data_IF_051992207510
#
_entry.id   IF_051992207510
#
_cell.length_a   1.000
_cell.length_b   1.000
_cell.length_c   1.000
_cell.angle_alpha   90.00
_cell.angle_beta   90.00
_cell.angle_gamma   90.00
#
_symmetry.space_group_name_H-M   'P 1'
#
loop_
_entity.id
_entity.type
_entity.pdbx_description
1 polymer ?
#
# COMPACT_ATOMS: atom_id res chain seq x y z
N UNK A 1 -17.43 65.33 21.66
CA UNK A 1 -16.98 64.06 22.59
C UNK A 1 -15.81 63.40 21.96
N UNK A 2 -14.66 63.69 22.56
CA UNK A 2 -13.13 62.95 22.82
C UNK A 2 -13.14 61.59 22.61
N UNK A 3 -12.92 60.65 21.09
CA UNK A 3 -12.31 59.63 21.02
C UNK A 3 -11.06 59.09 21.98
N UNK A 4 -11.50 58.46 23.10
CA UNK A 4 -9.89 57.86 23.30
C UNK A 4 -9.58 56.95 22.58
N UNK A 5 -8.53 57.27 22.00
CA UNK A 5 -7.59 56.63 20.56
C UNK A 5 -6.51 55.71 21.81
N UNK A 6 -7.30 54.64 22.54
CA UNK A 6 -6.03 53.82 23.19
C UNK A 6 -5.15 53.31 22.37
N UNK A 7 -3.86 53.66 21.82
CA UNK A 7 -2.96 52.67 21.56
C UNK A 7 -2.42 51.40 22.35
N UNK A 8 -1.88 50.57 21.66
CA UNK A 8 -1.95 49.26 22.13
C UNK A 8 -0.18 49.55 22.61
N UNK A 9 -0.20 48.82 23.59
CA UNK A 9 1.85 48.64 24.48
C UNK A 9 2.20 48.29 23.50
N UNK A 10 3.67 48.02 23.20
CA UNK A 10 4.72 47.33 22.82
C UNK A 10 4.72 45.82 23.79
N UNK A 11 4.43 45.94 25.08
CA UNK A 11 4.40 44.93 25.83
C UNK A 11 3.16 44.00 25.39
N UNK A 12 2.21 44.63 25.46
CA UNK A 12 1.06 43.99 24.93
C UNK A 12 1.26 42.84 23.59
N UNK A 13 2.01 43.99 22.62
CA UNK A 13 2.06 42.85 21.41
C UNK A 13 3.12 41.98 21.43
N UNK A 14 4.16 41.91 22.65
CA UNK A 14 5.17 41.25 22.86
C UNK A 14 4.14 39.82 23.57
N UNK A 15 3.77 40.24 24.34
CA UNK A 15 2.73 39.01 25.35
C UNK A 15 2.00 38.38 23.78
N UNK A 16 1.38 38.90 22.91
CA UNK A 16 0.33 38.13 22.26
C UNK A 16 1.39 37.53 21.28
N UNK A 17 2.66 37.56 20.47
CA UNK A 17 3.19 37.10 19.98
C UNK A 17 3.81 35.95 20.78
N UNK A 18 4.26 36.23 21.67
CA UNK A 18 4.86 34.87 22.87
C UNK A 18 3.52 33.93 23.02
N UNK A 19 2.50 34.09 23.25
CA UNK A 19 1.56 33.11 23.62
C UNK A 19 1.53 32.44 22.00
N UNK A 20 1.03 33.27 21.36
CA UNK A 20 0.98 32.69 19.49
C UNK A 20 2.40 31.57 19.38
N UNK A 21 3.70 32.27 19.54
CA UNK A 21 4.54 31.46 19.22
C UNK A 21 4.83 29.99 20.10
N UNK A 22 4.61 30.02 21.87
CA UNK A 22 3.85 28.59 22.32
C UNK A 22 3.15 27.89 22.02
N UNK A 23 1.69 28.39 21.59
CA UNK A 23 0.81 27.19 20.67
C UNK A 23 1.15 27.20 19.72
N UNK A 24 1.69 27.65 18.58
CA UNK A 24 2.28 27.23 17.27
C UNK A 24 3.84 26.27 17.56
N UNK A 25 4.25 26.14 18.43
CA UNK A 25 5.28 25.61 19.04
C UNK A 25 4.54 24.26 19.26
N UNK A 26 3.40 23.78 19.99
CA UNK A 26 2.80 23.04 20.65
C UNK A 26 1.90 22.25 19.38
N UNK A 27 1.21 22.80 18.48
CA UNK A 27 0.15 22.63 18.22
C UNK A 27 1.21 21.67 16.31
N UNK A 28 2.37 22.07 16.10
CA UNK A 28 3.23 21.22 15.03
C UNK A 28 3.25 19.78 15.79
N UNK A 29 3.52 19.42 16.80
CA UNK A 29 3.82 18.18 17.00
C UNK A 29 2.63 16.99 17.44
N UNK A 30 1.32 17.88 17.53
CA UNK A 30 0.25 17.17 17.60
C UNK A 30 -0.18 16.82 15.86
N UNK A 31 -0.09 17.60 15.20
CA UNK A 31 -0.34 17.45 13.85
C UNK A 31 0.40 16.27 13.20
N UNK A 32 1.84 15.73 13.45
CA UNK A 32 2.52 14.75 12.98
C UNK A 32 2.09 13.77 13.40
N UNK A 33 1.81 13.25 14.71
CA UNK A 33 1.13 12.37 14.97
C UNK A 33 0.25 11.77 14.64
N UNK A 34 -1.02 12.71 14.41
CA UNK A 34 -2.03 12.38 13.66
C UNK A 34 -2.34 12.10 12.51
N UNK A 35 -1.61 12.71 11.38
CA UNK A 35 -1.14 12.17 10.02
C UNK A 35 -0.89 10.64 10.38
N UNK A 36 -0.03 10.11 11.27
CA UNK A 36 0.88 9.19 10.88
C UNK A 36 0.10 7.83 11.06
N UNK A 37 -0.76 8.06 12.71
CA UNK A 37 -2.06 7.60 13.16
C UNK A 37 -3.05 6.98 12.25
N UNK A 38 -3.61 8.33 11.55
CA UNK A 38 -4.56 8.19 10.16
C UNK A 38 -4.09 7.42 8.73
N UNK A 39 -2.84 7.34 8.52
CA UNK A 39 -2.17 6.23 7.25
C UNK A 39 -1.40 5.24 7.97
N UNK A 40 -1.54 5.13 8.81
CA UNK A 40 -1.48 3.50 9.60
C UNK A 40 -3.23 2.84 9.23
N UNK A 41 -4.31 3.62 9.81
CA UNK A 41 -5.65 3.30 9.65
C UNK A 41 -6.16 3.09 8.47
N UNK A 42 -5.80 3.85 7.81
CA UNK A 42 -5.87 3.87 5.83
C UNK A 42 -5.65 2.70 5.43
N UNK A 43 -3.78 2.27 5.92
CA UNK A 43 -3.72 0.82 5.23
C UNK A 43 -4.42 -0.47 5.93
N UNK A 44 -4.40 -0.24 7.32
CA UNK A 44 -5.12 -1.38 8.25
C UNK A 44 -6.44 -1.69 7.19
N UNK A 45 -7.15 -0.57 6.86
CA UNK A 45 -8.54 -0.41 6.05
C UNK A 45 -8.36 -1.02 4.78
N UNK A 46 -7.30 -0.52 4.22
CA UNK A 46 -7.13 -0.75 2.55
C UNK A 46 -6.87 -2.17 2.43
N UNK A 47 -5.80 -2.73 3.74
CA UNK A 47 -5.62 -4.05 3.34
C UNK A 47 -7.13 -4.92 3.92
N UNK A 48 -8.12 -4.79 4.67
CA UNK A 48 -9.10 -5.28 4.58
C UNK A 48 -10.01 -5.51 3.10
N UNK A 49 -9.66 -4.29 2.99
CA UNK A 49 -10.65 -4.04 1.17
C UNK A 49 -9.96 -5.54 0.49
N UNK A 50 -8.89 -5.12 0.10
CA UNK A 50 -7.47 -6.22 -0.89
C UNK A 50 -8.15 -7.68 0.04
N UNK A 51 -7.88 -7.58 1.53
CA UNK A 51 -8.30 -9.56 1.25
C UNK A 51 -10.12 -9.82 1.21
N UNK A 52 -10.62 -9.28 1.10
CA UNK A 52 -11.89 -9.39 0.80
C UNK A 52 -12.41 -9.41 -0.62
N UNK A 53 -11.46 -8.45 -1.80
CA UNK A 53 -11.28 -8.67 -2.90
C UNK A 53 -10.95 -9.77 -3.44
N UNK A 54 -9.28 -10.13 -3.13
CA UNK A 54 -8.64 -12.16 -2.65
C UNK A 54 -9.44 -12.99 -2.94
N UNK A 55 -10.46 -12.79 -1.66
CA UNK A 55 -11.16 -13.91 -0.99
C UNK A 55 -12.29 -14.33 -1.88
N UNK A 56 -12.76 -12.77 -3.03
CA UNK A 56 -13.62 -12.97 -3.27
C UNK A 56 -13.58 -13.86 -5.23
N UNK A 57 -12.21 -13.46 -5.37
CA UNK A 57 -11.42 -14.09 -6.04
C UNK A 57 -11.32 -15.38 -6.21
N UNK A 58 -11.14 -16.08 -4.87
CA UNK A 58 -10.90 -17.40 -4.62
C UNK A 58 -12.37 -17.87 -4.36
N UNK A 59 -12.87 -17.67 -4.26
CA UNK A 59 -14.77 -18.31 -4.36
C UNK A 59 -15.01 -18.43 -5.96
N UNK A 60 -14.44 -17.24 -6.67
CA UNK A 60 -15.36 -17.63 -8.15
C UNK A 60 -14.04 -18.13 -8.76
N UNK A 61 -13.03 -18.04 -8.85
CA UNK A 61 -12.03 -19.05 -9.84
C UNK A 61 -11.43 -20.27 -8.74
N UNK A 62 -11.40 -20.33 -7.48
CA UNK A 62 -11.31 -21.89 -6.92
C UNK A 62 -9.76 -21.78 -6.38
N UNK A 63 -8.79 -20.95 -6.61
CA UNK A 63 -7.61 -20.44 -5.76
C UNK A 63 -7.28 -18.84 -6.33
N UNK A 64 -6.52 -18.54 -4.91
CA UNK A 64 -6.38 -16.77 -4.52
C UNK A 64 -5.22 -16.43 -6.10
N UNK A 65 -5.39 -15.37 -5.86
CA UNK A 65 -4.27 -14.97 -7.20
C UNK A 65 -3.06 -15.49 -7.33
N UNK A 66 -2.48 -15.54 -8.45
CA UNK A 66 -0.79 -16.27 -8.02
C UNK A 66 -0.35 -15.31 -7.47
N UNK A 67 1.31 -15.19 -7.01
CA UNK A 67 2.48 -14.39 -7.02
C UNK A 67 2.58 -14.23 -8.43
N UNK A 68 2.95 -14.80 -9.26
CA UNK A 68 3.12 -13.91 -10.76
C UNK A 68 2.07 -14.36 -11.43
N UNK A 69 2.48 -13.62 -12.60
CA UNK A 69 0.94 -13.70 -13.85
C UNK A 69 1.91 -14.69 -14.82
N UNK A 70 2.88 -15.06 -14.17
CA UNK A 70 4.03 -15.89 -15.79
C UNK A 70 3.08 -17.46 -15.85
N UNK A 71 2.52 -18.03 -14.71
CA UNK A 71 2.15 -19.56 -14.84
C UNK A 71 0.98 -19.66 -15.30
N UNK A 72 0.00 -18.21 -15.44
CA UNK A 72 -1.66 -18.14 -15.37
C UNK A 72 -1.83 -17.79 -16.77
N UNK A 73 -0.81 -16.53 -17.51
CA UNK A 73 -1.08 -15.96 -18.57
C UNK A 73 0.38 -15.78 -19.51
N UNK A 74 1.47 -16.16 -18.77
CA UNK A 74 2.46 -16.37 -19.75
C UNK A 74 3.38 -15.10 -20.08
N UNK A 75 2.78 -14.11 -19.38
CA UNK A 75 3.62 -12.95 -19.21
C UNK A 75 4.10 -12.80 -17.72
N UNK A 76 5.00 -11.58 -17.51
CA UNK A 76 5.38 -11.93 -16.04
C UNK A 76 6.07 -9.95 -16.56
N UNK A 77 6.16 -9.02 -15.97
CA UNK A 77 6.69 -7.38 -15.94
C UNK A 77 8.06 -8.23 -15.73
N UNK A 78 9.11 -7.62 -15.26
CA UNK A 78 10.62 -7.69 -14.76
C UNK A 78 11.07 -8.70 -13.66
N UNK A 79 9.80 -8.94 -12.81
CA UNK A 79 9.86 -10.31 -11.94
C UNK A 79 9.55 -9.18 -10.45
N UNK A 80 9.78 -7.91 -10.87
CA UNK A 80 9.83 -7.10 -9.20
C UNK A 80 8.48 -6.73 -9.35
N UNK A 81 7.80 -6.49 -7.95
CA UNK A 81 6.60 -6.07 -7.58
C UNK A 81 5.52 -7.09 -8.30
N UNK A 82 5.43 -8.57 -8.75
CA UNK A 82 5.13 -9.80 -9.45
C UNK A 82 4.00 -10.03 -7.98
N UNK A 83 4.00 -10.05 -7.07
CA UNK A 83 2.67 -10.37 -6.29
C UNK A 83 1.55 -9.43 -6.04
N UNK A 84 1.66 -8.35 -6.30
CA UNK A 84 1.50 -6.93 -6.33
C UNK A 84 0.50 -6.77 -7.86
N UNK A 85 1.09 -6.73 -8.78
CA UNK A 85 0.92 -6.78 -10.48
C UNK A 85 -0.54 -7.75 -10.41
N UNK A 86 0.49 -8.83 -10.30
CA UNK A 86 -0.69 -10.08 -9.97
C UNK A 86 -2.00 -9.94 -9.16
N UNK A 87 -1.73 -9.38 -7.99
CA UNK A 87 -2.74 -9.33 -7.37
C UNK A 87 -3.83 -8.07 -8.23
N UNK A 88 -2.87 -7.41 -8.27
CA UNK A 88 -4.07 -6.24 -9.19
C UNK A 88 -4.62 -6.15 -10.26
N UNK A 89 -4.06 -6.99 -10.97
CA UNK A 89 -4.62 -7.78 -12.29
C UNK A 89 -5.49 -8.81 -11.81
N UNK A 90 -5.68 -9.66 -10.91
CA UNK A 90 -7.10 -10.24 -10.81
C UNK A 90 -8.03 -9.58 -9.94
N UNK A 91 -7.78 -8.41 -9.79
CA UNK A 91 -8.76 -7.98 -8.64
C UNK A 91 -9.50 -6.98 -9.24
N UNK A 92 -8.97 -6.13 -10.65
CA UNK A 92 -9.42 -5.26 -11.45
C UNK A 92 -9.66 -6.29 -12.84
N UNK A 93 -10.59 -7.43 -12.73
CA UNK A 93 -10.39 -8.19 -13.90
C UNK A 93 -11.64 -7.86 -13.75
N UNK A 94 -12.67 -7.88 -14.95
CA UNK A 94 -14.02 -7.83 -15.34
C UNK A 94 -14.38 -9.09 -16.33
N UNK A 95 -13.42 -9.87 -15.91
CA UNK A 95 -13.40 -11.39 -17.38
C UNK A 95 -14.97 -12.11 -16.62
N UNK A 96 -15.37 -11.98 -15.45
CA UNK A 96 -16.91 -12.32 -15.15
C UNK A 96 -18.02 -11.05 -14.97
N UNK A 97 -17.78 -10.31 -15.89
CA UNK A 97 -18.58 -9.32 -15.82
C UNK A 97 -18.79 -8.56 -14.46
N UNK A 98 -18.04 -8.36 -13.18
CA UNK A 98 -17.89 -7.76 -12.39
C UNK A 98 -16.04 -6.91 -12.03
N UNK A 99 -16.35 -6.34 -11.14
CA UNK A 99 -14.61 -6.02 -10.56
C UNK A 99 -14.77 -7.01 -9.40
N UNK A 100 -13.59 -7.26 -8.99
CA UNK A 100 -13.68 -7.61 -7.39
C UNK A 100 -13.01 -6.55 -6.46
N UNK A 101 -12.34 -5.33 -7.22
CA UNK A 101 -12.18 -4.40 -6.11
C UNK A 101 -12.43 -3.16 -7.14
N UNK A 102 -12.39 -2.21 -6.16
CA UNK A 102 -11.90 -0.61 -6.99
C UNK A 102 -11.30 0.04 -6.67
N UNK A 103 -10.62 0.27 -7.32
CA UNK A 103 -8.90 0.58 -7.52
C UNK A 103 -8.97 2.21 -7.43
N UNK A 104 -8.71 3.26 -6.18
CA UNK A 104 -8.60 4.32 -6.07
C UNK A 104 -7.16 5.09 -7.45
N UNK A 105 -7.36 5.62 -8.06
CA UNK A 105 -6.38 6.09 -9.20
C UNK A 105 -5.26 6.43 -8.42
N UNK A 106 -5.86 7.32 -7.55
CA UNK A 106 -4.14 7.80 -6.84
C UNK A 106 -3.06 6.82 -6.22
N UNK A 107 -3.38 5.86 -6.00
CA UNK A 107 -2.83 4.74 -5.44
C UNK A 107 -2.25 3.51 -6.30
N UNK A 108 -2.66 3.86 -7.50
CA UNK A 108 -1.98 3.18 -8.55
C UNK A 108 -0.97 3.79 -9.38
N UNK A 109 0.12 3.60 -8.96
CA UNK A 109 1.35 3.77 -9.35
C UNK A 109 2.71 3.09 -10.30
N UNK A 110 3.36 3.78 -11.43
CA UNK A 110 4.06 2.31 -11.81
C UNK A 110 5.41 2.97 -11.76
N UNK A 111 5.82 1.70 -10.22
CA UNK A 111 6.77 2.82 -9.44
C UNK A 111 8.67 2.04 -10.58
N UNK A 112 8.37 1.20 -10.74
CA UNK A 112 9.58 0.81 -11.94
C UNK A 112 9.91 1.19 -13.49
N UNK A 113 8.51 1.59 -14.05
CA UNK A 113 8.47 2.22 -15.23
C UNK A 113 8.41 0.91 -16.47
N UNK A 114 7.61 0.02 -16.22
CA UNK A 114 7.50 -1.19 -16.40
C UNK A 114 5.86 -1.18 -17.92
N UNK A 115 6.05 -1.92 -18.52
CA UNK A 115 4.97 -2.23 -19.64
C UNK A 115 5.42 -3.37 -19.84
N UNK A 116 3.98 -4.19 -20.83
CA UNK A 116 4.13 -4.86 -21.28
C UNK A 116 4.05 -4.58 -22.84
N UNK A 117 4.31 -5.66 -23.48
CA UNK A 117 4.83 -5.83 -25.14
C UNK A 117 3.17 -5.81 -25.66
N UNK A 118 3.06 -5.89 -26.93
CA UNK A 118 1.73 -5.13 -27.67
C UNK A 118 0.71 -6.55 -27.59
N UNK A 119 0.97 -7.72 -27.40
CA UNK A 119 0.81 -9.07 -27.62
C UNK A 119 0.29 -9.10 -26.06
N UNK A 120 1.07 -9.65 -24.96
CA UNK A 120 0.68 -9.57 -23.71
C UNK A 120 -0.80 -8.28 -23.30
N UNK A 121 -0.28 -7.39 -23.92
CA UNK A 121 -1.07 -6.04 -23.53
C UNK A 121 -2.78 -5.81 -23.98
N UNK A 122 -2.90 -6.57 -25.22
CA UNK A 122 -4.02 -7.19 -26.01
C UNK A 122 -4.49 -7.72 -24.82
N UNK A 123 -3.92 -8.82 -24.40
CA UNK A 123 -4.53 -10.20 -23.26
C UNK A 123 -4.90 -9.61 -21.82
N UNK A 124 -4.87 -8.53 -21.92
CA UNK A 124 -4.93 -7.93 -20.28
C UNK A 124 -5.52 -6.51 -20.57
N UNK A 125 -5.83 -5.91 -21.62
CA UNK A 125 -6.59 -4.75 -21.93
C UNK A 125 -8.28 -4.54 -21.40
N UNK A 126 -8.67 -5.49 -20.68
CA UNK A 126 -10.04 -5.43 -19.79
C UNK A 126 -9.41 -4.93 -18.88
N UNK A 127 -8.07 -5.23 -18.44
CA UNK A 127 -7.21 -4.60 -16.93
C UNK A 127 -7.31 -3.44 -16.13
N UNK A 128 -6.14 -2.40 -17.17
CA UNK A 128 -5.86 -1.62 -16.82
C UNK A 128 -6.43 -0.46 -18.54
N UNK A 129 -6.70 -0.96 -19.62
CA UNK A 129 -6.84 -0.12 -20.57
C UNK A 129 -6.17 0.31 -21.16
N UNK A 130 -4.93 -0.08 -20.57
CA UNK A 130 -3.65 0.90 -21.78
C UNK A 130 -2.63 -0.95 -21.34
N UNK A 131 -0.71 -0.68 -21.79
CA UNK A 131 0.03 -1.78 -21.40
C UNK A 131 1.11 -1.81 -19.89
N UNK A 132 0.96 -0.99 -18.72
CA UNK A 132 1.56 -0.18 -18.05
C UNK A 132 0.91 -1.21 -16.77
N UNK A 133 1.86 -2.23 -16.18
CA UNK A 133 1.70 -2.66 -15.23
C UNK A 133 1.59 -2.09 -13.72
N UNK A 134 0.58 -1.55 -12.87
CA UNK A 134 0.43 -0.48 -12.39
C UNK A 134 0.62 -1.31 -10.60
N UNK A 135 1.51 -0.92 -9.47
CA UNK A 135 1.27 -1.28 -8.16
C UNK A 135 0.20 -0.90 -7.41
N UNK A 136 -0.53 -1.42 -6.59
CA UNK A 136 -1.32 -0.52 -5.66
C UNK A 136 -0.44 -0.49 -4.34
N UNK A 137 -0.36 1.20 -4.16
CA UNK A 137 0.76 1.23 -3.09
C UNK A 137 -0.20 1.94 -1.76
N UNK A 138 0.55 2.06 -1.06
CA UNK A 138 -0.01 2.35 0.57
C UNK A 138 0.50 3.95 0.68
N UNK A 139 -0.18 4.18 1.88
CA UNK A 139 -0.28 5.79 2.34
C UNK A 139 1.46 6.51 2.25
N UNK A 140 2.21 5.74 2.20
CA UNK A 140 3.77 6.34 2.44
C UNK A 140 4.04 6.06 0.84
N UNK A 141 3.69 5.69 -0.08
CA UNK A 141 3.72 5.13 -1.90
C UNK A 141 5.33 4.01 -1.89
N UNK A 142 4.74 2.43 -1.02
CA UNK A 142 5.57 1.71 -0.83
C UNK A 142 4.14 0.42 -1.62
N UNK A 143 4.85 -0.24 -2.24
CA UNK A 143 3.95 -1.15 -2.72
C UNK A 143 3.35 -2.20 -1.96
N UNK A 144 2.08 -2.67 -1.57
CA UNK A 144 1.92 -3.57 -0.65
C UNK A 144 1.96 -5.09 -1.40
N UNK A 145 2.67 -5.77 -0.59
CA UNK A 145 3.28 -6.83 -0.52
C UNK A 145 2.24 -7.95 -0.95
N UNK A 146 1.45 -9.02 -1.49
CA UNK A 146 1.33 -10.13 -1.63
C UNK A 146 1.61 -11.63 -2.07
N UNK A 147 1.88 -12.16 -1.65
CA UNK A 147 1.97 -13.68 -1.50
C UNK A 147 1.46 -15.06 -1.33
N UNK A 148 0.94 -15.58 -2.15
CA UNK A 148 0.66 -16.46 -2.16
C UNK A 148 0.67 -17.80 -1.26
N UNK A 149 -0.04 -18.85 -0.70
CA UNK A 149 0.43 -19.63 0.01
C UNK A 149 1.57 -20.43 0.03
N UNK A 150 1.27 -21.33 -1.75
CA UNK A 150 2.09 -21.94 -2.59
C UNK A 150 3.59 -21.66 -2.83
N UNK A 151 3.56 -20.31 -2.39
CA UNK A 151 5.30 -19.58 -2.53
C UNK A 151 5.74 -18.94 -1.42
N UNK A 152 5.30 -19.70 0.02
CA UNK A 152 5.91 -19.78 0.82
C UNK A 152 7.18 -20.17 1.14
N UNK A 153 8.38 -19.78 1.11
CA UNK A 153 9.55 -20.25 1.57
C UNK A 153 10.66 -19.78 -0.34
N UNK A 154 9.65 -19.10 -0.87
CA UNK A 154 10.77 -18.51 -1.71
C UNK A 154 10.30 -16.90 -1.53
N UNK A 155 11.59 -16.40 -2.17
CA UNK A 155 11.94 -14.78 -1.99
C UNK A 155 11.31 -14.02 -3.45
N UNK A 156 10.53 -13.22 -2.72
CA UNK A 156 10.58 -12.34 -3.92
C UNK A 156 10.54 -10.49 -3.93
N UNK A 157 11.21 -9.77 -5.18
CA UNK A 157 11.64 -8.23 -5.30
C UNK A 157 10.61 -7.70 -5.40
N UNK A 158 10.71 -6.69 -4.40
CA UNK A 158 9.88 -5.50 -4.14
C UNK A 158 10.38 -4.04 -3.78
N UNK A 159 10.19 -3.08 -4.97
CA UNK A 159 10.50 -1.97 -4.98
C UNK A 159 10.21 -1.20 -3.57
N UNK A 160 10.81 -0.60 -2.80
CA UNK A 160 11.35 0.15 -1.71
C UNK A 160 12.02 1.39 -1.83
N UNK A 161 11.78 2.27 -1.34
CA UNK A 161 12.44 3.39 -2.07
C UNK A 161 12.62 4.00 -3.37
N UNK A 162 12.50 3.27 -4.30
CA UNK A 162 13.38 3.25 -5.43
C UNK A 162 14.42 2.19 -5.79
N UNK A 163 14.56 1.16 -4.88
CA UNK A 163 15.32 -0.14 -5.10
C UNK A 163 14.69 -1.65 -4.67
N UNK A 164 15.26 -2.22 -5.49
CA UNK A 164 14.56 -3.83 -4.96
C UNK A 164 15.04 -4.50 -3.95
N UNK A 165 14.18 -4.78 -2.97
CA UNK A 165 14.15 -5.65 -1.93
C UNK A 165 13.79 -6.81 -1.76
N UNK A 166 14.49 -8.00 -1.23
CA UNK A 166 14.14 -8.98 -1.13
C UNK A 166 13.08 -9.40 0.17
N UNK A 167 11.57 -10.29 -0.33
CA UNK A 167 10.96 -10.17 0.79
C UNK A 167 10.45 -11.52 0.27
N UNK A 168 10.12 -12.18 1.99
CA UNK A 168 9.59 -13.87 2.25
C UNK A 168 8.07 -13.81 2.77
N UNK A 169 7.43 -14.55 3.14
CA UNK A 169 6.24 -14.85 3.58
C UNK A 169 7.35 -14.95 5.46
N UNK A 170 5.90 -13.75 6.06
CA UNK A 170 6.20 -14.02 7.32
C UNK A 170 5.85 -15.26 8.38
N UNK A 171 6.84 -15.93 9.48
CA UNK A 171 6.74 -16.51 10.18
C UNK A 171 6.93 -16.21 11.41
N UNK A 172 5.74 -17.28 12.19
CA UNK A 172 5.95 -16.42 14.16
C UNK A 172 7.54 -17.32 14.48
N UNK A 173 7.59 -16.07 15.64
CA UNK A 173 9.24 -16.12 16.34
C UNK A 173 8.76 -17.81 17.20
N UNK A 174 7.81 -17.81 17.23
CA UNK A 174 7.26 -18.79 18.45
C UNK A 174 7.51 -20.36 17.71
N UNK A 175 6.50 -20.52 16.69
CA UNK A 175 6.57 -21.59 16.66
C UNK A 175 7.67 -21.91 15.31
N UNK A 176 7.52 -21.14 14.60
CA UNK A 176 8.55 -21.12 13.40
C UNK A 176 8.08 -21.67 11.81
N UNK A 177 6.46 -21.10 12.39
CA UNK A 177 5.16 -21.43 11.16
C UNK A 177 4.88 -20.22 10.17
N UNK A 178 4.59 -20.39 9.60
CA UNK A 178 4.18 -19.41 8.79
C UNK A 178 2.94 -18.67 8.96
N UNK A 179 2.62 -17.57 8.96
CA UNK A 179 1.69 -16.79 9.38
C UNK A 179 0.32 -17.33 8.11
N UNK A 180 -0.69 -17.46 8.62
CA UNK A 180 -1.88 -17.67 7.63
C UNK A 180 -1.62 -18.84 6.33
N UNK A 181 -0.86 -20.28 7.48
CA UNK A 181 -0.96 -21.14 6.35
C UNK A 181 -1.06 -21.67 5.30
N UNK A 182 -2.75 -21.80 5.29
CA UNK A 182 -3.15 -21.93 4.00
C UNK A 182 -4.16 -20.65 3.68
N UNK A 183 -3.95 -19.68 3.57
CA UNK A 183 -3.92 -18.57 3.32
C UNK A 183 -3.12 -17.42 2.82
N UNK A 184 -3.35 -17.07 1.75
CA UNK A 184 -2.19 -15.71 1.33
C UNK A 184 -2.01 -14.92 2.42
N UNK A 185 -0.35 -14.13 2.17
CA UNK A 185 -0.53 -12.87 3.25
C UNK A 185 -0.48 -11.57 2.64
N UNK A 186 -1.00 -10.67 3.51
CA UNK A 186 -0.75 -9.29 2.86
C UNK A 186 -0.37 -8.55 3.94
N UNK A 187 0.67 -7.37 3.09
CA UNK A 187 1.08 -6.64 3.93
C UNK A 187 1.57 -5.62 3.68
N UNK A 188 1.62 -3.65 4.32
CA UNK A 188 2.50 -2.86 3.85
C UNK A 188 3.62 -2.32 4.62
N UNK A 189 4.48 -1.36 3.91
CA UNK A 189 6.01 -1.47 4.76
C UNK A 189 5.55 -0.49 6.08
N UNK A 190 4.17 0.25 5.84
CA UNK A 190 4.36 0.70 7.39
C UNK A 190 4.90 1.91 7.41
N UNK A 191 5.07 2.53 8.24
CA UNK A 191 5.73 4.77 8.18
C UNK A 191 7.07 4.57 8.29
N UNK A 192 7.72 3.44 8.04
CA UNK A 192 9.29 3.79 8.32
C UNK A 192 9.63 3.08 6.78
N UNK A 193 8.61 2.77 5.93
CA UNK A 193 8.68 2.15 4.41
C UNK A 193 9.67 0.86 4.29
N UNK A 194 10.46 0.72 5.44
CA UNK A 194 11.08 -1.27 4.95
C UNK A 194 10.35 -2.42 5.08
N UNK A 195 10.45 -3.23 4.29
CA UNK A 195 9.47 -4.12 4.30
C UNK A 195 10.44 -5.41 5.28
N UNK A 196 9.45 -5.71 6.72
CA UNK A 196 10.48 -6.58 7.39
C UNK A 196 9.13 -8.02 7.87
N UNK A 197 8.70 -8.34 6.31
CA UNK A 197 8.07 -9.51 6.44
C UNK A 197 6.60 -9.93 7.09
N UNK A 198 5.91 -8.18 7.75
CA UNK A 198 4.90 -8.06 8.11
C UNK A 198 4.58 -8.12 9.84
N UNK A 199 6.44 -7.51 10.25
CA UNK A 199 6.69 -7.52 11.39
C UNK A 199 6.72 -5.85 11.52
N UNK A 200 7.97 -5.47 12.60
CA UNK A 200 8.10 -4.41 12.94
C UNK A 200 6.75 -3.41 13.07
N UNK A 201 6.93 -2.71 12.11
CA UNK A 201 5.85 -1.35 11.76
C UNK A 201 4.90 -1.05 10.35
N UNK A 202 5.36 -2.53 9.81
CA UNK A 202 4.44 -3.59 8.74
C UNK A 202 3.19 -3.38 9.11
N UNK A 203 1.85 -2.95 8.54
CA UNK A 203 0.76 -3.07 8.50
C UNK A 203 0.62 -4.22 8.10
N UNK A 204 -0.15 -5.50 9.06
CA UNK A 204 -0.68 -6.96 8.54
C UNK A 204 -1.61 -6.85 9.33
N UNK A 205 -2.58 -7.88 9.24
CA UNK A 205 -3.45 -8.58 9.80
C UNK A 205 -3.58 -10.00 10.33
N UNK A 206 -2.40 -10.96 10.80
CA UNK A 206 -2.30 -11.89 10.97
C UNK A 206 -1.44 -12.21 12.49
#
# INVERSE_FOLDING_TARGET
>A
MQDQRGGFTLVELLVVIAIIGVLAGLGSQMMGYSIRKGNISAAESEIQRLILGVEAVQLDNGDYPPTSMEEEYGFSGNGLNSGNESMVAHLASRAKGRSYFDFTEEYLENLDTDSLDNDSAEQISWIFGDNQLREYVDPWGNPYVYMHNRDYGREFSVTCEGSPVMVSAGQSEKTATYFEPIRFQIWSAGPDGVHENGKGDDVSQW
#
